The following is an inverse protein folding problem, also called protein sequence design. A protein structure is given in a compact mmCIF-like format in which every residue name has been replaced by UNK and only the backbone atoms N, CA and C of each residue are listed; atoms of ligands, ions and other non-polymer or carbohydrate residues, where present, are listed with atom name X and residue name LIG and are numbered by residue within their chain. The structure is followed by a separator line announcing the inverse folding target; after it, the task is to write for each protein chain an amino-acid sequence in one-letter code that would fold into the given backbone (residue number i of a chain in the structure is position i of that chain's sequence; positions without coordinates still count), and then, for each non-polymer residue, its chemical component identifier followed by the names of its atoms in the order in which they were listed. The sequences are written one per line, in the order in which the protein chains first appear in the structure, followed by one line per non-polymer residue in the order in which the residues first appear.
data_IF_985119983016
#
_entry.id   IF_985119983016
#
_cell.length_a   1.000
_cell.length_b   1.000
_cell.length_c   1.000
_cell.angle_alpha   90.00
_cell.angle_beta   90.00
_cell.angle_gamma   90.00
#
_symmetry.space_group_name_H-M   'P 1'
#
loop_
_entity.id
_entity.type
_entity.pdbx_description
1 polymer ?
#
# COMPACT_ATOMS: atom_id res chain seq x y z
N UNK A 1 22.76 -25.30 -63.53
CA UNK A 1 23.73 -25.89 -62.88
C UNK A 1 24.00 -25.72 -61.42
N UNK A 2 24.44 -26.11 -61.11
CA UNK A 2 24.46 -26.42 -59.44
C UNK A 2 26.07 -26.50 -58.75
N UNK A 3 26.39 -25.56 -57.70
CA UNK A 3 27.93 -25.77 -56.74
C UNK A 3 29.35 -25.24 -57.18
N UNK A 4 29.86 -23.76 -56.89
CA UNK A 4 30.54 -24.68 -55.55
C UNK A 4 31.48 -23.63 -55.08
N UNK A 5 31.81 -23.51 -53.42
CA UNK A 5 32.39 -22.31 -52.59
C UNK A 5 33.59 -23.26 -52.56
N UNK A 6 33.99 -21.57 -52.06
CA UNK A 6 35.57 -21.77 -51.27
C UNK A 6 36.12 -20.39 -50.94
N UNK A 7 35.84 -19.70 -49.79
CA UNK A 7 36.27 -19.37 -48.38
C UNK A 7 37.38 -18.88 -48.60
N UNK A 8 38.31 -17.89 -48.04
CA UNK A 8 38.87 -17.46 -47.43
C UNK A 8 38.91 -16.02 -46.51
N UNK A 9 38.86 -16.97 -44.82
CA UNK A 9 39.33 -16.03 -43.64
C UNK A 9 40.63 -15.14 -43.66
N UNK A 10 40.08 -14.41 -42.96
CA UNK A 10 41.25 -13.14 -43.23
C UNK A 10 40.86 -11.81 -41.83
N UNK A 11 41.02 -12.55 -40.47
CA UNK A 11 41.51 -11.89 -39.28
C UNK A 11 41.41 -10.69 -39.45
N UNK A 12 40.96 -9.75 -38.64
CA UNK A 12 41.64 -9.26 -37.22
C UNK A 12 40.39 -8.21 -36.61
N UNK A 13 40.58 -9.20 -35.29
CA UNK A 13 40.32 -8.28 -34.02
C UNK A 13 40.68 -6.90 -33.91
N UNK A 14 39.62 -5.91 -33.70
CA UNK A 14 39.95 -4.79 -32.92
C UNK A 14 38.75 -4.66 -31.32
N UNK A 15 39.43 -4.52 -30.27
CA UNK A 15 38.69 -4.39 -29.03
C UNK A 15 39.12 -2.82 -28.70
N UNK A 16 37.71 -2.64 -28.51
CA UNK A 16 37.57 -0.92 -28.14
C UNK A 16 36.27 -0.77 -27.53
N UNK A 17 36.57 -0.31 -25.92
CA UNK A 17 35.56 0.75 -25.31
C UNK A 17 34.82 0.31 -24.65
N UNK A 18 34.74 -0.23 -23.55
CA UNK A 18 33.35 -0.39 -22.73
C UNK A 18 33.07 1.07 -22.35
N UNK A 19 31.58 1.18 -22.01
CA UNK A 19 31.38 2.79 -21.48
C UNK A 19 30.23 2.13 -20.52
N UNK A 20 30.50 1.27 -19.78
CA UNK A 20 29.88 1.81 -18.36
C UNK A 20 29.29 2.97 -17.98
N UNK A 21 27.97 3.83 -18.77
CA UNK A 21 27.85 4.66 -18.22
C UNK A 21 26.54 4.88 -17.46
N UNK A 22 27.36 5.49 -16.17
CA UNK A 22 26.85 6.17 -15.27
C UNK A 22 25.02 5.10 -15.27
N UNK A 23 25.16 4.23 -13.92
CA UNK A 23 24.43 3.37 -13.21
C UNK A 23 24.87 5.04 -12.31
N UNK A 24 23.67 6.22 -12.16
CA UNK A 24 22.97 6.95 -11.54
C UNK A 24 22.96 6.63 -10.27
N UNK A 25 23.63 6.47 -9.43
CA UNK A 25 23.25 6.54 -7.60
C UNK A 25 22.10 7.25 -7.32
N UNK A 26 20.50 7.18 -8.17
CA UNK A 26 19.34 6.97 -7.74
C UNK A 26 20.03 6.50 -6.05
N UNK A 27 19.95 7.78 -5.23
CA UNK A 27 19.96 8.01 -3.75
C UNK A 27 18.44 7.46 -3.33
N UNK A 28 18.12 6.27 -3.27
CA UNK A 28 16.76 5.81 -2.31
C UNK A 28 16.83 6.66 -1.27
N UNK A 29 15.91 7.30 -1.69
CA UNK A 29 15.61 8.59 -0.60
C UNK A 29 14.24 7.66 -0.11
N UNK A 30 14.58 6.70 0.70
CA UNK A 30 13.76 5.89 1.54
C UNK A 30 13.14 7.10 2.09
N UNK A 31 11.33 7.14 1.19
CA UNK A 31 10.76 7.89 1.37
C UNK A 31 10.10 7.52 2.72
N UNK A 32 10.78 7.83 3.94
CA UNK A 32 9.83 7.46 5.47
C UNK A 32 8.61 7.95 5.31
N UNK A 33 7.42 7.38 5.06
CA UNK A 33 6.16 7.62 4.95
C UNK A 33 5.44 7.73 6.49
N UNK A 34 5.90 9.21 6.47
CA UNK A 34 4.52 10.19 7.60
C UNK A 34 4.03 9.25 7.82
N UNK A 35 3.49 8.64 9.20
CA UNK A 35 2.46 7.22 9.23
C UNK A 35 1.34 8.44 9.31
N UNK A 36 0.24 8.66 8.28
CA UNK A 36 -0.70 9.08 7.99
C UNK A 36 -1.76 9.22 9.23
N UNK A 37 -1.72 10.08 10.64
CA UNK A 37 -2.44 9.92 11.34
C UNK A 37 -4.04 9.79 11.47
N UNK A 38 -4.61 9.62 12.31
CA UNK A 38 -6.16 9.74 11.98
C UNK A 38 -6.55 11.32 11.67
N UNK A 39 -7.26 11.14 10.70
CA UNK A 39 -7.65 12.23 9.67
C UNK A 39 -9.23 13.06 11.09
N UNK A 40 -9.45 13.95 10.82
CA UNK A 40 -10.95 15.07 11.34
C UNK A 40 -11.83 13.86 11.06
N UNK A 41 -11.82 13.62 9.88
CA UNK A 41 -13.37 12.59 9.33
C UNK A 41 -13.34 11.70 9.81
N UNK A 42 -11.88 10.56 10.36
CA UNK A 42 -11.88 9.76 11.32
C UNK A 42 -11.89 9.98 12.64
N UNK A 43 -12.43 10.72 13.09
CA UNK A 43 -12.49 11.24 14.21
C UNK A 43 -14.30 11.65 14.57
N UNK A 44 -14.69 12.02 13.39
CA UNK A 44 -16.05 12.32 13.67
C UNK A 44 -16.34 10.77 13.25
N UNK A 45 -16.37 10.10 12.55
CA UNK A 45 -16.80 9.16 12.19
C UNK A 45 -16.52 7.72 13.39
N UNK A 46 -15.84 7.59 14.09
CA UNK A 46 -15.29 7.45 15.53
C UNK A 46 -16.61 7.77 16.56
N UNK A 47 -16.42 9.35 17.10
CA UNK A 47 -16.90 10.12 17.35
C UNK A 47 -18.72 9.85 17.58
N UNK A 48 -19.34 10.00 15.83
CA UNK A 48 -20.68 9.46 15.87
C UNK A 48 -20.75 8.20 16.49
N UNK A 49 -19.92 6.79 15.73
CA UNK A 49 -19.81 5.53 16.22
C UNK A 49 -20.17 5.46 18.07
N UNK A 50 -19.47 6.15 18.40
CA UNK A 50 -19.14 6.09 20.45
C UNK A 50 -20.81 6.59 20.93
N UNK A 51 -21.26 7.80 19.88
CA UNK A 51 -22.55 8.56 20.37
C UNK A 51 -23.67 7.33 20.44
N UNK A 52 -23.42 6.63 19.02
CA UNK A 52 -24.78 6.06 18.30
C UNK A 52 -25.09 4.66 19.90
N UNK A 53 -23.71 3.64 20.19
CA UNK A 53 -23.30 2.72 20.76
C UNK A 53 -23.98 3.40 22.50
N UNK A 54 -23.79 4.73 22.52
CA UNK A 54 -24.11 5.26 23.80
C UNK A 54 -25.57 5.13 24.15
N UNK A 55 -26.29 5.42 22.77
CA UNK A 55 -27.74 5.77 22.85
C UNK A 55 -28.39 4.43 22.42
N UNK A 56 -27.87 3.74 22.17
CA UNK A 56 -28.68 1.71 22.24
C UNK A 56 -28.80 1.60 23.45
N UNK A 57 -27.16 1.60 24.65
CA UNK A 57 -27.31 1.00 25.30
C UNK A 57 -28.00 1.86 26.47
N UNK A 58 -27.94 3.30 26.72
CA UNK A 58 -28.85 4.12 27.30
C UNK A 58 -30.48 3.45 27.26
N UNK A 59 -30.90 3.52 25.58
CA UNK A 59 -32.27 3.00 25.86
C UNK A 59 -32.67 1.73 25.89
N UNK A 60 -31.45 0.75 25.56
CA UNK A 60 -31.43 -0.55 26.40
C UNK A 60 -31.55 -0.85 27.89
N UNK A 61 -30.59 0.18 28.56
CA UNK A 61 -30.91 0.53 30.16
C UNK A 61 -32.18 0.87 30.65
N UNK A 62 -33.09 1.96 30.20
CA UNK A 62 -33.88 2.28 30.15
C UNK A 62 -35.35 1.27 30.31
N UNK A 63 -35.30 0.53 29.21
CA UNK A 63 -36.11 -0.70 28.92
C UNK A 63 -36.23 -1.59 29.99
N UNK A 64 -34.95 -1.53 30.17
CA UNK A 64 -34.51 -2.86 31.25
C UNK A 64 -34.68 -2.41 32.47
N UNK A 65 -34.49 -1.44 32.77
CA UNK A 65 -35.09 -1.12 34.32
C UNK A 65 -36.07 -0.64 34.80
N UNK A 66 -37.02 0.07 33.62
CA UNK A 66 -38.27 0.44 33.92
C UNK A 66 -39.35 -0.28 33.31
N UNK A 67 -38.98 -1.54 32.19
CA UNK A 67 -40.09 -1.59 31.21
C UNK A 67 -39.68 -3.15 31.64
N UNK A 68 -38.48 -3.92 32.17
CA UNK A 68 -38.42 -5.07 31.84
C UNK A 68 -38.45 -6.01 30.95
N UNK A 69 -37.62 -4.84 29.91
CA UNK A 69 -37.86 -5.57 28.04
C UNK A 69 -36.83 -5.41 27.75
N UNK A 70 -35.43 -4.63 28.56
CA UNK A 70 -34.27 -4.32 27.52
C UNK A 70 -33.64 -5.48 27.11
N UNK A 71 -32.52 -5.93 26.63
CA UNK A 71 -31.40 -7.01 26.12
C UNK A 71 -30.47 -7.48 26.94
N UNK A 72 -29.54 -5.78 27.34
CA UNK A 72 -29.03 -6.06 27.80
C UNK A 72 -29.07 -6.09 29.57
N UNK A 73 -29.56 -5.14 29.99
CA UNK A 73 -30.19 -4.44 31.33
C UNK A 73 -31.93 -5.24 31.38
N UNK A 74 -31.88 -6.19 32.33
CA UNK A 74 -33.11 -6.59 32.99
C UNK A 74 -33.27 -6.16 34.34
#
# INVERSE_FOLDING_TARGET
MARKASRRSGRKAAPKGGSKKDRAAVAEIEVVEEEKGLGVNDGIAIGTTILFLVAILLTDYTLGTEYGTGLFFK
#
